data_IF_090607855727
#
_entry.id   IF_090607855727
#
_cell.length_a   1.000
_cell.length_b   1.000
_cell.length_c   1.000
_cell.angle_alpha   90.00
_cell.angle_beta   90.00
_cell.angle_gamma   90.00
#
_symmetry.space_group_name_H-M   'P 1'
#
loop_
_entity.id
_entity.type
_entity.pdbx_description
1 polymer ?
#
# COMPACT_ATOMS: atom_id res chain seq x y z
N UNK A 1 -12.30 15.31 15.85
CA UNK A 1 -11.56 14.25 16.52
C UNK A 1 -10.63 13.25 15.68
N UNK A 2 -11.56 13.25 14.87
CA UNK A 2 -10.69 12.26 13.74
C UNK A 2 -9.93 12.97 12.48
N UNK A 3 -10.24 14.07 11.72
CA UNK A 3 -9.83 14.76 11.11
C UNK A 3 -8.33 15.70 12.12
N UNK A 4 -8.99 15.88 13.21
CA UNK A 4 -7.91 16.31 13.93
C UNK A 4 -6.38 15.78 14.21
N UNK A 5 -6.98 14.21 14.40
CA UNK A 5 -5.96 12.93 14.99
C UNK A 5 -4.84 13.12 13.11
N UNK A 6 -5.86 13.06 12.03
CA UNK A 6 -4.98 12.69 11.31
C UNK A 6 -4.24 14.10 10.52
N UNK A 7 -4.63 14.93 10.79
CA UNK A 7 -3.56 16.13 11.01
C UNK A 7 -2.54 16.32 10.98
N UNK A 8 -2.87 15.61 11.95
CA UNK A 8 -1.02 15.81 12.93
C UNK A 8 -0.12 15.13 11.94
N UNK A 9 -0.57 13.98 11.42
CA UNK A 9 0.84 13.60 10.41
C UNK A 9 0.95 14.03 8.66
N UNK A 10 0.07 15.13 8.87
CA UNK A 10 -0.77 15.59 7.50
C UNK A 10 1.35 15.69 6.75
N UNK A 11 1.66 16.68 7.78
CA UNK A 11 3.47 17.12 7.26
C UNK A 11 4.23 16.08 7.36
N UNK A 12 4.05 14.94 7.67
CA UNK A 12 4.86 14.25 8.06
C UNK A 12 4.83 13.04 6.50
N UNK A 13 3.50 12.81 6.46
CA UNK A 13 3.04 11.76 5.01
C UNK A 13 3.38 12.20 3.74
N UNK A 14 3.01 13.97 3.95
CA UNK A 14 2.77 14.53 2.43
C UNK A 14 3.94 14.20 1.43
N UNK A 15 5.23 14.51 2.11
CA UNK A 15 6.34 14.30 1.06
C UNK A 15 6.26 12.61 0.10
N UNK A 16 5.86 11.41 0.52
CA UNK A 16 5.44 10.07 0.15
C UNK A 16 4.56 9.66 -0.09
N UNK A 17 3.53 10.89 -0.15
CA UNK A 17 2.21 10.82 -1.15
C UNK A 17 2.76 10.82 -2.69
N UNK A 18 2.08 9.91 -3.62
CA UNK A 18 2.30 10.30 -4.97
C UNK A 18 1.11 8.76 -5.51
N UNK A 19 1.41 9.12 -7.14
CA UNK A 19 0.79 8.21 -7.79
C UNK A 19 1.63 6.96 -8.03
N UNK A 20 1.29 5.86 -6.87
CA UNK A 20 1.60 4.95 -7.30
C UNK A 20 1.99 3.76 -8.59
N UNK A 21 0.38 4.15 -9.14
CA UNK A 21 0.58 3.33 -10.61
C UNK A 21 1.54 4.12 -11.33
N UNK A 22 1.47 5.26 -11.29
CA UNK A 22 2.50 5.88 -12.49
C UNK A 22 3.97 5.69 -12.41
N UNK A 23 4.53 5.70 -11.41
CA UNK A 23 5.64 5.31 -10.42
C UNK A 23 5.77 3.32 -11.05
N UNK A 24 4.92 2.42 -10.47
CA UNK A 24 5.30 1.62 -10.42
C UNK A 24 4.95 0.96 -12.37
N UNK A 25 4.01 1.56 -13.58
CA UNK A 25 3.83 1.53 -14.41
C UNK A 25 5.66 1.85 -15.37
N UNK A 26 6.16 3.27 -15.29
CA UNK A 26 7.07 3.65 -15.17
C UNK A 26 8.40 2.85 -14.95
N UNK A 27 8.49 2.27 -13.68
CA UNK A 27 9.57 1.32 -13.24
C UNK A 27 9.74 0.08 -14.36
N UNK A 28 8.31 -0.23 -14.50
CA UNK A 28 8.40 -1.60 -15.40
C UNK A 28 8.71 -1.47 -17.06
N UNK A 29 8.30 -0.16 -17.48
CA UNK A 29 8.56 0.37 -18.69
C UNK A 29 10.70 0.33 -18.50
N UNK A 30 11.12 0.67 -17.66
CA UNK A 30 12.67 0.67 -17.26
C UNK A 30 13.24 -0.66 -17.34
N UNK A 31 12.33 -1.73 -16.96
CA UNK A 31 12.55 -3.24 -16.50
C UNK A 31 13.29 -3.19 -15.80
N UNK A 32 13.10 -2.37 -14.49
CA UNK A 32 13.04 -2.17 -12.67
C UNK A 32 12.83 -3.90 -12.66
N UNK A 33 13.62 -4.03 -11.61
CA UNK A 33 13.38 -5.52 -10.41
C UNK A 33 12.02 -4.33 -9.62
N UNK A 34 11.53 -5.30 -9.48
CA UNK A 34 9.70 -4.93 -8.78
C UNK A 34 9.52 -6.58 -7.39
N UNK A 35 9.64 -6.42 -6.25
CA UNK A 35 9.57 -7.15 -5.47
C UNK A 35 8.32 -7.17 -4.52
N UNK A 36 7.38 -8.48 -5.10
CA UNK A 36 5.86 -7.31 -4.56
C UNK A 36 5.97 -8.13 -2.63
N UNK A 37 5.93 -7.87 -2.16
CA UNK A 37 5.79 -8.17 -0.62
C UNK A 37 4.64 -8.45 -0.16
N UNK A 38 4.35 -9.94 -0.38
CA UNK A 38 2.97 -10.08 0.69
C UNK A 38 3.09 -10.29 1.97
N UNK A 39 1.70 -9.41 2.31
CA UNK A 39 1.39 -9.50 3.92
C UNK A 39 0.69 -10.53 4.40
N UNK A 40 0.73 -10.91 5.98
CA UNK A 40 -0.22 -11.80 6.50
C UNK A 40 -0.17 -13.27 5.37
N UNK A 41 -0.56 -13.91 5.74
CA UNK A 41 -0.94 -15.30 4.53
C UNK A 41 -2.05 -16.01 4.34
N UNK A 42 -1.97 -16.63 3.59
CA UNK A 42 -3.53 -17.08 2.33
C UNK A 42 -4.32 -17.32 3.21
N UNK A 43 -4.22 -18.30 4.36
CA UNK A 43 -5.22 -18.48 5.30
C UNK A 43 -5.91 -17.30 5.66
N UNK A 44 -5.99 -16.02 5.44
CA UNK A 44 -6.24 -15.09 6.22
C UNK A 44 -6.91 -14.29 4.93
N UNK A 45 -6.81 -14.30 4.38
CA UNK A 45 -7.51 -14.37 2.84
C UNK A 45 -8.97 -13.96 2.78
N UNK A 46 -9.67 -12.62 2.30
CA UNK A 46 -11.28 -12.43 2.78
C UNK A 46 -11.88 -13.39 2.04
N UNK A 47 -11.45 -14.18 1.01
CA UNK A 47 -12.19 -14.81 -0.20
C UNK A 47 -11.37 -16.10 0.03
N UNK A 48 -10.44 -16.57 0.25
CA UNK A 48 -9.87 -17.77 0.30
C UNK A 48 -9.47 -18.43 1.60
N UNK A 49 -9.29 -17.61 2.10
CA UNK A 49 -9.30 -18.09 3.93
C UNK A 49 -10.36 -18.71 4.33
N UNK A 50 -9.79 -18.96 5.76
CA UNK A 50 -10.97 -19.28 6.76
C UNK A 50 -12.17 -18.47 7.14
N UNK A 51 -12.92 -17.75 6.32
CA UNK A 51 -13.90 -16.49 6.58
C UNK A 51 -14.73 -17.65 7.82
N UNK A 52 -15.49 -16.77 8.72
CA UNK A 52 -14.98 -15.49 9.19
C UNK A 52 -13.89 -15.21 10.06
N UNK A 53 -12.83 -16.15 10.08
CA UNK A 53 -11.64 -16.60 11.20
C UNK A 53 -10.40 -15.67 10.63
#
# INVERSE_FOLDING_TARGET
>A
EILDFCKKYEKELAPYVSNTQEILSNALKEKKYILFEGAQGTMLDVDHGTYPY
#
